data_IF_668763972032
#
_entry.id   IF_668763972032
#
_cell.length_a   1.000
_cell.length_b   1.000
_cell.length_c   1.000
_cell.angle_alpha   90.00
_cell.angle_beta   90.00
_cell.angle_gamma   90.00
#
_symmetry.space_group_name_H-M   'P 1'
#
loop_
_entity.id
_entity.type
_entity.pdbx_description
1 polymer ?
#
# COMPACT_ATOMS: atom_id res chain seq x y z
N UNK A 1 32.46 -43.38 62.83
CA UNK A 1 32.67 -43.01 61.02
C UNK A 1 31.18 -43.18 60.85
N UNK A 2 31.19 -42.42 59.99
CA UNK A 2 30.22 -41.95 58.65
C UNK A 2 28.79 -41.41 59.17
N UNK A 3 29.52 -39.63 59.63
CA UNK A 3 28.66 -39.03 58.76
C UNK A 3 27.53 -39.23 57.36
N UNK A 4 26.29 -39.58 57.37
CA UNK A 4 25.51 -38.91 55.79
C UNK A 4 24.72 -37.52 56.23
N UNK A 5 25.48 -36.96 55.79
CA UNK A 5 24.55 -35.27 54.95
C UNK A 5 23.67 -35.79 53.91
N UNK A 6 22.30 -35.43 53.88
CA UNK A 6 21.20 -35.46 53.16
C UNK A 6 21.41 -33.71 52.48
N UNK A 7 21.99 -33.62 51.44
CA UNK A 7 21.73 -32.14 50.94
C UNK A 7 20.91 -31.94 50.02
N UNK A 8 19.45 -31.69 50.34
CA UNK A 8 19.00 -31.41 49.57
C UNK A 8 19.09 -30.30 48.41
N UNK A 9 19.63 -30.45 47.38
CA UNK A 9 19.48 -29.10 46.29
C UNK A 9 18.21 -28.99 46.09
N UNK A 10 17.14 -27.83 46.07
CA UNK A 10 16.53 -27.36 45.47
C UNK A 10 16.85 -26.51 44.17
N UNK A 11 17.02 -26.92 43.21
CA UNK A 11 16.94 -26.19 41.92
C UNK A 11 16.06 -25.50 41.94
N UNK A 12 16.36 -24.18 41.43
CA UNK A 12 15.50 -23.04 41.19
C UNK A 12 14.59 -23.31 39.81
N UNK A 13 13.38 -23.40 39.57
CA UNK A 13 12.08 -23.72 38.68
C UNK A 13 12.79 -22.07 37.97
N UNK A 14 13.22 -22.33 37.21
CA UNK A 14 13.46 -21.06 36.03
C UNK A 14 12.08 -20.96 35.47
N UNK A 15 10.86 -20.58 35.53
CA UNK A 15 9.87 -20.21 35.01
C UNK A 15 10.04 -20.22 33.97
N UNK A 16 10.31 -20.34 32.63
CA UNK A 16 10.52 -19.40 31.25
C UNK A 16 9.09 -18.57 31.61
N UNK A 17 9.61 -17.16 31.52
CA UNK A 17 8.61 -15.72 32.04
C UNK A 17 8.47 -15.69 30.30
N UNK A 18 7.40 -15.77 29.76
CA UNK A 18 7.13 -15.68 28.86
C UNK A 18 6.43 -14.30 28.75
N UNK A 19 6.78 -13.71 27.64
CA UNK A 19 6.04 -11.94 27.94
C UNK A 19 4.89 -12.12 27.68
N UNK A 20 4.12 -11.22 28.42
CA UNK A 20 2.72 -11.22 28.17
C UNK A 20 2.06 -10.88 26.87
N UNK A 21 1.25 -12.02 26.68
CA UNK A 21 0.89 -12.10 25.22
C UNK A 21 0.05 -10.83 24.87
N UNK A 22 -0.05 -9.97 25.78
CA UNK A 22 -0.69 -8.35 24.96
C UNK A 22 0.39 -7.88 24.80
N UNK A 23 1.49 -7.58 25.45
CA UNK A 23 2.39 -7.07 25.28
C UNK A 23 3.62 -7.34 23.89
N UNK A 24 3.41 -8.80 23.89
CA UNK A 24 3.62 -9.23 22.50
C UNK A 24 2.99 -9.09 21.28
N UNK A 25 1.72 -8.69 21.43
CA UNK A 25 0.82 -8.69 19.96
C UNK A 25 1.21 -7.24 19.82
N UNK A 26 1.35 -6.57 20.80
CA UNK A 26 1.61 -4.59 20.75
C UNK A 26 2.99 -4.84 19.82
N UNK A 27 4.73 -5.42 20.35
CA UNK A 27 5.66 -5.43 19.64
C UNK A 27 5.59 -6.07 18.48
N UNK A 28 4.48 -6.75 17.90
CA UNK A 28 4.63 -7.46 16.85
C UNK A 28 3.82 -6.09 15.82
N UNK A 29 2.59 -5.79 16.54
CA UNK A 29 2.02 -4.51 15.42
C UNK A 29 2.77 -3.54 15.08
N UNK A 30 3.65 -3.39 16.30
CA UNK A 30 4.81 -1.88 16.05
C UNK A 30 5.69 -2.57 15.18
N UNK A 31 6.40 -3.63 14.82
CA UNK A 31 7.21 -3.99 13.75
C UNK A 31 6.56 -4.13 12.36
N UNK A 32 5.41 -4.55 12.80
CA UNK A 32 4.75 -4.99 11.37
C UNK A 32 4.29 -3.17 10.90
N UNK A 33 3.87 -2.19 11.37
CA UNK A 33 4.02 -0.72 11.06
C UNK A 33 5.47 -0.54 10.86
N UNK A 34 6.64 -0.85 11.16
CA UNK A 34 7.94 -0.26 10.93
C UNK A 34 8.06 -0.97 9.21
N UNK A 35 7.94 -2.00 9.36
CA UNK A 35 8.25 -3.11 8.05
C UNK A 35 7.56 -2.60 6.96
N UNK A 36 5.84 -2.46 7.52
CA UNK A 36 5.24 -1.86 6.16
C UNK A 36 5.40 -0.38 6.12
N UNK A 37 5.84 0.56 6.55
CA UNK A 37 6.78 1.69 6.20
C UNK A 37 7.49 1.78 5.44
N UNK A 38 8.73 0.96 5.94
CA UNK A 38 9.77 1.13 5.12
C UNK A 38 9.54 0.63 3.75
N UNK A 39 8.97 -0.33 3.59
CA UNK A 39 8.66 -1.23 2.25
C UNK A 39 7.38 -0.15 1.46
N UNK A 40 7.11 0.65 2.10
CA UNK A 40 6.12 1.98 1.03
C UNK A 40 6.88 2.65 0.62
N UNK A 41 7.92 3.14 1.32
CA UNK A 41 9.02 4.26 0.77
C UNK A 41 9.78 3.81 -0.01
N UNK A 42 10.26 2.63 -0.07
CA UNK A 42 11.47 1.82 -1.03
C UNK A 42 10.25 1.71 -2.02
N UNK A 43 9.20 1.40 -2.01
CA UNK A 43 8.73 0.31 -3.10
C UNK A 43 8.45 2.44 -4.05
N UNK A 44 7.55 3.02 -3.24
CA UNK A 44 7.43 4.23 -4.30
C UNK A 44 8.62 4.79 -4.73
N UNK A 45 9.76 4.85 -4.11
CA UNK A 45 11.59 4.86 -4.74
C UNK A 45 11.42 4.47 -5.86
N UNK A 46 11.63 3.18 -5.57
CA UNK A 46 12.29 2.72 -7.03
C UNK A 46 10.97 2.62 -8.44
N UNK A 47 9.36 2.57 -7.85
CA UNK A 47 8.71 2.84 -8.67
C UNK A 47 8.74 4.50 -9.39
N UNK A 48 8.61 5.29 -9.10
CA UNK A 48 9.36 6.44 -9.43
C UNK A 48 10.54 6.89 -10.28
N UNK A 49 11.57 6.04 -9.90
CA UNK A 49 13.02 5.99 -10.72
C UNK A 49 12.82 5.14 -11.47
N UNK A 50 12.04 4.28 -11.98
CA UNK A 50 12.29 2.75 -12.74
C UNK A 50 12.59 3.29 -14.39
N UNK A 51 12.26 4.94 -14.72
CA UNK A 51 12.84 5.31 -15.90
C UNK A 51 14.33 5.63 -16.23
N UNK A 52 15.31 5.88 -14.68
CA UNK A 52 16.27 6.20 -14.66
C UNK A 52 17.16 4.66 -14.45
N UNK A 53 17.58 3.77 -15.21
CA UNK A 53 18.17 2.19 -14.95
C UNK A 53 18.10 1.93 -13.53
N UNK A 54 17.19 1.46 -13.45
CA UNK A 54 17.20 1.19 -12.01
C UNK A 54 17.93 0.21 -11.54
N UNK A 55 18.64 0.38 -10.84
CA UNK A 55 19.75 -0.79 -10.22
C UNK A 55 18.60 -1.96 -9.83
N UNK A 56 18.93 -3.14 -10.41
CA UNK A 56 17.95 -4.85 -10.22
C UNK A 56 18.36 -4.82 -8.52
N UNK A 57 19.42 -4.55 -7.83
CA UNK A 57 19.41 -4.48 -6.05
C UNK A 57 18.04 -3.68 -5.39
N UNK A 58 17.88 -2.47 -6.10
CA UNK A 58 17.15 -1.36 -5.44
C UNK A 58 15.37 -2.18 -5.42
N UNK A 59 15.57 -2.71 -6.90
CA UNK A 59 13.89 -3.41 -6.95
C UNK A 59 13.62 -4.22 -6.19
N UNK A 60 14.92 -5.86 -6.28
CA UNK A 60 15.07 -7.08 -5.54
C UNK A 60 14.80 -6.86 -4.15
N UNK A 61 15.25 -5.48 -3.45
CA UNK A 61 15.47 -5.56 -1.77
C UNK A 61 13.96 -4.74 -1.57
N UNK A 62 13.19 -4.34 -2.67
CA UNK A 62 11.51 -3.61 -2.31
C UNK A 62 10.70 -4.91 -2.32
N UNK A 63 11.34 -5.91 -3.17
CA UNK A 63 10.28 -7.25 -3.26
C UNK A 63 10.63 -8.04 -2.06
N UNK A 64 11.67 -8.18 -1.70
CA UNK A 64 12.23 -8.65 -0.36
C UNK A 64 11.35 -7.88 1.04
N UNK A 65 11.57 -7.06 0.72
CA UNK A 65 10.47 -6.16 2.39
C UNK A 65 9.02 -6.49 1.87
N UNK A 66 8.70 -6.75 0.92
CA UNK A 66 7.23 -7.01 0.64
C UNK A 66 6.46 -8.13 1.13
N UNK A 67 7.70 -9.22 0.50
CA UNK A 67 7.50 -10.44 1.17
C UNK A 67 7.28 -10.35 2.62
N UNK A 68 8.61 -9.60 3.12
CA UNK A 68 8.74 -10.16 4.65
C UNK A 68 7.55 -9.33 5.50
N UNK A 69 6.76 -8.54 4.77
CA UNK A 69 5.01 -7.79 5.57
C UNK A 69 4.55 -8.96 5.40
N UNK A 70 4.49 -9.18 4.03
CA UNK A 70 3.20 -10.41 3.68
C UNK A 70 3.43 -11.43 4.92
N UNK A 71 4.54 -12.03 4.91
CA UNK A 71 5.28 -13.05 5.85
C UNK A 71 5.03 -13.20 7.48
N UNK A 72 5.05 -11.43 7.87
CA UNK A 72 5.15 -11.21 9.19
C UNK A 72 3.62 -11.11 9.35
N UNK A 73 2.90 -10.10 8.39
CA UNK A 73 1.14 -10.15 8.35
C UNK A 73 0.64 -11.28 8.58
N UNK A 74 0.98 -12.67 8.29
CA UNK A 74 0.25 -14.33 8.38
C UNK A 74 0.81 -14.53 9.49
N UNK A 75 1.39 -14.44 10.22
CA UNK A 75 1.36 -15.09 11.69
C UNK A 75 0.94 -14.21 12.68
N UNK A 76 0.37 -12.94 12.84
CA UNK A 76 -0.33 -12.25 12.93
C UNK A 76 -1.75 -12.73 13.91
N UNK A 77 -2.59 -12.58 14.57
CA UNK A 77 -3.66 -13.38 14.89
C UNK A 77 -4.87 -12.01 14.03
N UNK A 78 -5.83 -12.55 13.61
CA UNK A 78 -6.83 -11.40 12.61
C UNK A 78 -7.28 -10.47 13.12
N UNK A 79 -7.03 -9.96 14.75
CA UNK A 79 -7.56 -8.78 15.77
C UNK A 79 -7.23 -7.92 14.69
N UNK A 80 -8.44 -6.65 14.87
CA UNK A 80 -8.63 -5.77 14.02
C UNK A 80 -7.38 -4.92 14.35
N UNK A 81 -6.70 -4.55 12.88
CA UNK A 81 -5.20 -4.03 13.26
C UNK A 81 -5.50 -2.89 13.43
N UNK A 82 -4.68 -1.71 13.83
CA UNK A 82 -4.90 -0.38 13.52
C UNK A 82 -5.66 0.74 12.18
N UNK A 83 -5.90 1.21 12.44
CA UNK A 83 -6.99 2.16 11.21
C UNK A 83 -5.45 2.83 10.11
N UNK A 84 -4.52 2.83 10.76
CA UNK A 84 -3.37 3.93 10.22
C UNK A 84 -2.43 2.99 9.57
N UNK A 85 -2.50 1.37 10.41
CA UNK A 85 -1.89 0.37 9.83
C UNK A 85 -2.44 -0.44 8.73
N UNK A 86 -4.08 -0.68 9.16
CA UNK A 86 -4.63 -0.78 7.17
C UNK A 86 -4.43 -0.17 6.49
N UNK A 87 -4.51 1.00 6.19
CA UNK A 87 -4.08 1.39 5.41
C UNK A 87 -2.58 2.08 4.65
N UNK A 88 -1.62 1.83 5.35
CA UNK A 88 -0.52 1.41 4.90
C UNK A 88 0.04 -0.04 3.96
N UNK A 89 -0.88 -0.87 4.89
CA UNK A 89 -0.59 -1.95 3.96
C UNK A 89 -1.75 -1.94 3.03
N UNK A 90 -2.64 -1.22 2.81
CA UNK A 90 -3.18 -0.94 1.38
C UNK A 90 -2.84 -0.20 0.28
N UNK A 91 -2.15 0.94 0.98
CA UNK A 91 -1.22 1.32 0.33
C UNK A 91 -0.18 0.82 -0.67
N UNK A 92 0.94 0.08 0.36
CA UNK A 92 1.71 -0.98 -0.33
C UNK A 92 1.34 -1.80 -1.08
N UNK A 93 -0.08 -2.47 -1.17
CA UNK A 93 -0.33 -3.55 -2.04
C UNK A 93 -0.79 -2.92 -3.39
N UNK A 94 -1.46 -1.57 -3.39
CA UNK A 94 -1.10 -0.73 -4.61
C UNK A 94 -0.24 0.14 -5.11
N UNK A 95 0.76 -0.07 -4.40
CA UNK A 95 1.98 0.75 -4.91
C UNK A 95 2.82 -0.63 -5.82
N UNK A 96 2.77 -1.36 -5.01
CA UNK A 96 3.08 -3.01 -5.62
C UNK A 96 2.97 -2.93 -7.06
N UNK A 97 1.40 -3.18 -6.92
CA UNK A 97 0.67 -3.37 -8.13
C UNK A 97 0.95 -2.90 -9.73
N UNK A 98 0.85 -1.16 -8.70
CA UNK A 98 1.29 -0.12 -9.76
C UNK A 98 2.62 -0.03 -10.61
N UNK A 99 3.73 -0.30 -10.13
CA UNK A 99 5.40 -0.57 -9.63
C UNK A 99 5.17 -1.69 -10.92
N UNK A 100 4.56 -2.99 -10.95
CA UNK A 100 4.54 -4.15 -11.71
C UNK A 100 3.90 -3.92 -12.81
N UNK A 101 3.03 -3.17 -12.71
CA UNK A 101 2.08 -3.34 -13.72
C UNK A 101 2.44 -2.71 -15.11
N UNK A 102 2.46 -3.25 -16.17
CA UNK A 102 2.91 -2.85 -17.71
C UNK A 102 1.89 -3.03 -18.69
N UNK A 103 2.25 -1.40 -18.82
CA UNK A 103 1.16 -1.57 -20.45
C UNK A 103 0.77 -2.63 -21.53
N UNK A 104 2.06 -3.57 -21.59
CA UNK A 104 1.98 -4.24 -22.91
C UNK A 104 1.53 -5.49 -23.18
N UNK A 105 1.31 -5.63 -24.24
CA UNK A 105 0.02 -7.33 -25.02
C UNK A 105 0.61 -8.21 -24.56
N UNK A 106 1.68 -8.35 -24.22
CA UNK A 106 2.40 -9.80 -23.86
C UNK A 106 2.00 -10.14 -22.30
N UNK A 107 1.26 -9.88 -21.73
CA UNK A 107 1.19 -9.49 -20.38
C UNK A 107 -0.50 -10.53 -20.14
N UNK A 108 -0.76 -10.80 -20.85
CA UNK A 108 -2.10 -11.86 -20.70
C UNK A 108 -1.64 -13.38 -20.59
N UNK A 109 -0.18 -13.49 -20.86
CA UNK A 109 0.21 -14.92 -20.75
C UNK A 109 1.10 -14.85 -18.99
N UNK A 110 1.27 -13.87 -18.80
CA UNK A 110 2.16 -13.91 -17.12
C UNK A 110 1.45 -13.83 -16.40
N UNK A 111 1.18 -15.00 -15.40
CA UNK A 111 0.61 -15.59 -14.27
C UNK A 111 1.04 -14.46 -12.97
N UNK A 112 -0.08 -13.74 -12.66
CA UNK A 112 -0.17 -13.13 -11.55
C UNK A 112 0.41 -11.51 -11.29
N UNK A 113 0.16 -11.20 -12.77
CA UNK A 113 -0.60 -9.26 -12.86
C UNK A 113 -1.38 -9.14 -12.98
N UNK A 114 -2.09 -8.25 -12.05
CA UNK A 114 -3.88 -7.72 -11.70
C UNK A 114 -4.15 -6.68 -13.01
N UNK A 115 -5.17 -6.63 -13.71
CA UNK A 115 -5.86 -5.75 -14.48
C UNK A 115 -6.01 -4.74 -13.79
N UNK A 116 -5.86 -3.24 -14.98
CA UNK A 116 -5.67 -2.01 -14.13
C UNK A 116 -7.17 -1.75 -13.07
N UNK A 117 -8.50 -2.42 -13.79
CA UNK A 117 -9.80 -2.42 -13.05
C UNK A 117 -9.42 -3.21 -11.81
N UNK A 118 -9.19 -3.93 -11.71
CA UNK A 118 -8.76 -4.87 -9.96
C UNK A 118 -7.55 -3.72 -9.23
N UNK A 119 -6.57 -3.52 -9.67
CA UNK A 119 -5.76 -2.19 -9.38
C UNK A 119 -7.02 -1.18 -8.67
N UNK A 120 -7.61 -0.28 -9.78
CA UNK A 120 -8.07 0.25 -9.83
C UNK A 120 -9.46 0.47 -8.53
N UNK A 121 -10.22 -0.85 -8.33
CA UNK A 121 -10.53 -1.33 -7.20
C UNK A 121 -10.36 -1.02 -5.82
N UNK A 122 -8.93 -1.67 -5.77
CA UNK A 122 -8.40 -1.54 -4.35
C UNK A 122 -8.19 -0.27 -3.98
N UNK A 123 -7.37 0.77 -5.32
CA UNK A 123 -7.03 2.02 -4.88
C UNK A 123 -8.33 2.60 -4.28
N UNK A 124 -9.75 2.57 -5.11
CA UNK A 124 -10.80 3.02 -4.65
C UNK A 124 -11.12 2.74 -2.80
N UNK A 125 -11.18 1.31 -2.69
CA UNK A 125 -11.80 1.23 -1.50
C UNK A 125 -10.33 1.41 -0.47
N UNK A 126 -9.12 2.12 -0.72
CA UNK A 126 -8.11 2.75 -0.10
C UNK A 126 -8.26 3.74 0.38
N UNK A 127 -9.18 4.87 -0.32
CA UNK A 127 -9.55 5.61 -0.21
C UNK A 127 -10.68 5.68 0.11
N UNK A 128 -11.28 4.98 0.06
CA UNK A 128 -13.00 4.88 0.99
C UNK A 128 -12.15 4.21 2.50
N UNK A 129 -11.80 3.72 2.91
CA UNK A 129 -10.88 3.61 4.52
C UNK A 129 -10.35 4.58 4.94
N UNK A 130 -9.53 5.66 3.78
CA UNK A 130 -8.40 6.47 4.23
C UNK A 130 -9.32 8.08 4.07
N UNK A 131 -10.84 8.10 4.11
CA UNK A 131 -11.56 9.06 3.52
C UNK A 131 -11.42 10.07 4.39
N UNK A 132 -10.76 10.61 5.54
CA UNK A 132 -10.71 12.00 6.44
C UNK A 132 -9.34 12.16 6.01
N UNK A 133 -8.31 11.12 5.48
CA UNK A 133 -6.81 11.64 5.42
C UNK A 133 -6.90 11.76 3.70
N UNK A 134 -7.92 11.90 2.50
CA UNK A 134 -7.67 11.96 1.12
C UNK A 134 -8.27 13.27 1.08
N UNK A 135 -7.54 14.34 0.29
CA UNK A 135 -8.53 15.14 -0.28
C UNK A 135 -9.55 14.43 -1.51
N UNK A 136 -10.73 15.34 -1.23
CA UNK A 136 -11.84 14.70 -2.18
C UNK A 136 -11.89 14.57 -3.83
N UNK A 137 -11.60 15.84 -3.69
CA UNK A 137 -11.38 16.01 -5.15
C UNK A 137 -10.19 15.41 -5.84
N UNK A 138 -8.58 14.79 -5.46
CA UNK A 138 -7.85 14.87 -6.21
C UNK A 138 -8.07 12.74 -5.59
N UNK A 139 -8.45 12.01 -4.91
CA UNK A 139 -8.86 10.96 -4.97
C UNK A 139 -10.31 10.78 -6.10
N UNK A 140 -11.42 11.36 -6.28
CA UNK A 140 -12.10 11.46 -7.19
C UNK A 140 -11.45 11.26 -8.98
N UNK A 141 -10.39 12.45 -9.03
CA UNK A 141 -9.76 12.57 -9.94
C UNK A 141 -8.55 11.45 -10.60
N UNK A 142 -7.98 11.16 -9.61
CA UNK A 142 -7.14 9.75 -9.89
C UNK A 142 -7.85 8.65 -9.84
N UNK A 143 -9.21 8.42 -8.95
CA UNK A 143 -10.18 7.32 -9.06
C UNK A 143 -10.71 7.12 -10.85
N UNK A 144 -11.13 8.63 -11.21
CA UNK A 144 -11.76 8.64 -12.88
C UNK A 144 -10.10 7.98 -13.75
N UNK A 145 -9.28 8.86 -13.52
CA UNK A 145 -7.89 8.25 -14.46
C UNK A 145 -8.21 6.49 -14.39
N UNK A 146 -7.95 6.23 -13.46
CA UNK A 146 -8.16 4.44 -13.47
C UNK A 146 -8.85 3.75 -14.32
N UNK A 147 -10.45 4.28 -14.08
CA UNK A 147 -11.05 4.13 -15.09
C UNK A 147 -10.88 4.30 -16.28
N UNK A 148 -10.76 5.48 -16.61
CA UNK A 148 -9.95 5.89 -17.96
C UNK A 148 -9.42 5.06 -18.34
N UNK A 149 -8.31 4.61 -17.95
CA UNK A 149 -7.03 3.51 -17.98
C UNK A 149 -7.52 2.40 -18.66
N UNK A 150 -8.16 2.11 -17.34
CA UNK A 150 -8.46 0.38 -17.89
C UNK A 150 -10.03 -0.13 -18.67
N UNK A 151 -10.32 0.95 -19.21
CA UNK A 151 -11.21 1.08 -20.22
C UNK A 151 -10.46 1.01 -21.71
N UNK A 152 -9.63 2.04 -21.48
CA UNK A 152 -8.02 1.68 -23.03
C UNK A 152 -7.88 0.39 -23.11
N UNK A 153 -7.11 0.13 -21.64
CA UNK A 153 -6.73 -1.26 -21.59
C UNK A 153 -7.31 -2.57 -22.12
N UNK A 154 -8.91 -2.62 -21.64
CA UNK A 154 -9.77 -3.49 -22.01
C UNK A 154 -9.85 -3.31 -23.73
N UNK A 155 -10.38 -2.23 -24.17
CA UNK A 155 -10.60 -2.40 -25.84
C UNK A 155 -9.82 -2.21 -26.78
N UNK A 156 -8.31 -1.98 -26.13
CA UNK A 156 -7.65 -1.58 -27.10
C UNK A 156 -5.70 -2.92 -26.87
N UNK A 157 -6.43 -3.57 -25.74
CA UNK A 157 -5.27 -4.46 -25.81
C UNK A 157 -6.62 -5.87 -24.75
N UNK A 158 -7.73 -5.86 -24.98
CA UNK A 158 -8.99 -6.80 -24.78
C UNK A 158 -9.12 -7.79 -26.15
N UNK A 159 -9.12 -7.51 -26.90
CA UNK A 159 -10.01 -7.99 -28.05
C UNK A 159 -11.88 -8.24 -27.93
N UNK A 160 -11.97 -8.24 -26.70
CA UNK A 160 -12.89 -8.58 -26.30
C UNK A 160 -14.08 -7.32 -25.88
N UNK A 161 -15.65 -7.39 -27.16
CA UNK A 161 -16.34 -7.09 -26.94
C UNK A 161 -16.70 -6.15 -25.51
N UNK A 162 -17.35 -7.40 -24.57
CA UNK A 162 -17.60 -7.24 -23.22
C UNK A 162 -17.13 -6.74 -22.11
N UNK A 163 -17.23 -5.81 -21.15
CA UNK A 163 -16.77 -5.62 -19.99
C UNK A 163 -16.35 -6.72 -19.81
N UNK A 164 -14.66 -6.63 -18.82
CA UNK A 164 -14.35 -7.83 -17.96
C UNK A 164 -15.32 -7.26 -16.17
N UNK A 165 -15.51 -7.95 -15.46
CA UNK A 165 -16.08 -8.21 -14.18
C UNK A 165 -15.53 -7.05 -13.60
N UNK A 166 -14.26 -7.15 -13.51
CA UNK A 166 -12.91 -5.88 -12.74
C UNK A 166 -13.85 -4.58 -13.25
N UNK A 167 -13.39 -4.69 -14.43
CA UNK A 167 -14.15 -2.90 -14.95
C UNK A 167 -15.48 -2.75 -14.77
N UNK A 168 -16.91 -3.97 -14.85
CA UNK A 168 -17.85 -3.55 -14.61
C UNK A 168 -18.16 -2.81 -12.76
N UNK A 169 -17.59 -3.53 -12.63
CA UNK A 169 -17.37 -3.27 -10.82
C UNK A 169 -16.74 -2.13 -10.74
N UNK A 170 -15.75 -1.73 -11.02
CA UNK A 170 -15.01 -0.30 -11.08
C UNK A 170 -15.76 0.68 -11.48
N UNK A 171 -16.57 0.84 -12.71
CA UNK A 171 -17.47 1.51 -13.47
C UNK A 171 -18.79 1.98 -12.67
N UNK A 172 -19.04 1.26 -11.76
CA UNK A 172 -20.17 0.67 -10.95
C UNK A 172 -20.22 0.99 -9.53
N UNK A 173 -18.70 1.28 -9.21
CA UNK A 173 -18.05 1.44 -7.53
C UNK A 173 -18.62 2.74 -7.54
N UNK A 174 -18.94 3.27 -5.92
CA UNK A 174 -20.11 4.44 -5.46
C UNK A 174 -19.23 4.53 -3.97
N UNK A 175 -19.13 5.59 -3.21
CA UNK A 175 -18.93 6.08 -2.36
C UNK A 175 -20.44 6.05 -1.51
N UNK A 176 -20.61 5.48 -0.47
CA UNK A 176 -21.57 5.32 0.58
C UNK A 176 -22.06 6.88 0.88
N UNK A 177 -21.40 7.67 0.80
CA UNK A 177 -22.08 8.82 0.82
C UNK A 177 -22.72 9.54 -0.23
N UNK A 178 -23.96 9.51 -0.62
CA UNK A 178 -24.76 10.15 -1.47
C UNK A 178 -24.27 11.51 -2.32
N UNK A 179 -23.81 12.52 -0.79
CA UNK A 179 -23.63 13.93 -1.66
C UNK A 179 -22.17 13.48 -2.59
N UNK A 180 -20.86 12.90 -1.92
CA UNK A 180 -20.21 12.37 -2.79
C UNK A 180 -20.13 11.52 -3.76
N UNK A 181 -21.02 10.96 -4.19
CA UNK A 181 -21.88 9.95 -5.09
C UNK A 181 -22.64 10.29 -6.16
N UNK A 182 -23.03 11.85 -6.24
CA UNK A 182 -22.94 13.09 -6.75
C UNK A 182 -21.89 13.52 -7.86
N UNK A 183 -20.75 13.90 -7.12
CA UNK A 183 -20.01 14.24 -7.09
C UNK A 183 -19.04 13.48 -7.95
N UNK A 184 -18.74 12.20 -7.40
CA UNK A 184 -18.51 10.83 -8.32
C UNK A 184 -18.40 10.54 -9.17
N UNK A 185 -20.11 10.42 -9.89
CA UNK A 185 -20.88 10.29 -10.96
C UNK A 185 -20.46 11.61 -11.89
N UNK A 186 -20.27 13.18 -11.95
CA UNK A 186 -20.10 14.45 -12.44
C UNK A 186 -18.87 13.62 -13.09
N UNK A 187 -17.47 13.72 -12.00
CA UNK A 187 -16.15 13.55 -12.39
C UNK A 187 -16.33 12.35 -13.06
N UNK A 188 -17.10 11.29 -13.08
CA UNK A 188 -16.46 9.73 -13.63
C UNK A 188 -17.39 9.93 -15.79
N UNK A 189 -18.39 10.67 -15.16
CA UNK A 189 -18.94 10.99 -16.57
C UNK A 189 -18.62 12.21 -17.82
N UNK A 190 -17.67 13.30 -16.84
CA UNK A 190 -16.87 14.12 -17.54
C UNK A 190 -15.86 13.11 -18.20
N UNK A 191 -15.02 11.98 -17.57
CA UNK A 191 -14.06 11.48 -17.78
C UNK A 191 -14.38 10.58 -19.21
N UNK A 192 -15.37 9.76 -19.21
CA UNK A 192 -16.15 8.92 -19.86
C UNK A 192 -15.87 9.54 -21.42
N UNK A 193 -16.86 10.84 -21.13
CA UNK A 193 -16.86 11.74 -22.20
C UNK A 193 -15.94 11.75 -23.30
N UNK A 194 -14.85 11.81 -22.67
CA UNK A 194 -13.53 12.09 -23.60
C UNK A 194 -12.71 10.58 -23.72
N UNK A 195 -13.54 9.67 -23.42
CA UNK A 195 -13.31 8.62 -24.15
C UNK A 195 -13.61 8.06 -25.34
N UNK A 196 -12.86 7.55 -26.41
CA UNK A 196 -12.88 7.55 -27.28
C UNK A 196 -14.22 6.70 -28.51
N UNK A 197 -15.18 5.61 -27.32
CA UNK A 197 -16.12 5.00 -27.46
C UNK A 197 -17.82 6.03 -27.68
N UNK A 198 -17.69 7.38 -27.90
CA UNK A 198 -18.18 8.75 -28.00
C UNK A 198 -18.16 8.98 -29.37
N UNK A 199 -16.72 8.72 -30.38
CA UNK A 199 -16.24 9.26 -31.21
C UNK A 199 -16.26 7.85 -32.69
N UNK A 200 -17.32 8.59 -33.70
CA UNK A 200 -17.29 7.79 -34.62
C UNK A 200 -15.57 7.80 -35.41
N UNK A 201 -15.04 7.80 -34.95
CA UNK A 201 -13.80 7.83 -35.76
C UNK A 201 -12.63 7.03 -34.35
N UNK A 202 -12.55 5.80 -35.53
CA UNK A 202 -11.30 4.92 -35.05
C UNK A 202 -10.10 5.64 -34.81
N UNK A 203 -9.67 6.23 -33.93
CA UNK A 203 -8.30 7.11 -33.22
C UNK A 203 -7.10 6.02 -33.60
N UNK A 204 -6.02 6.32 -33.71
CA UNK A 204 -4.89 5.68 -33.79
C UNK A 204 -4.64 5.49 -32.06
N UNK A 205 -4.14 4.26 -32.33
CA UNK A 205 -3.37 4.05 -30.72
C UNK A 205 -2.64 4.75 -30.31
N UNK A 206 -1.45 5.70 -31.36
CA UNK A 206 -0.58 7.17 -30.91
C UNK A 206 -1.77 8.00 -30.33
N UNK A 207 -2.78 8.52 -30.95
CA UNK A 207 -3.46 9.40 -30.65
C UNK A 207 -3.96 9.14 -29.42
N UNK A 208 -4.50 7.95 -28.73
CA UNK A 208 -4.41 7.89 -27.03
C UNK A 208 -3.70 7.65 -26.48
N UNK A 209 -2.69 7.52 -26.69
CA UNK A 209 -1.56 7.75 -26.01
C UNK A 209 -1.17 8.43 -25.29
N UNK A 210 -1.28 9.42 -26.47
CA UNK A 210 -0.42 11.01 -26.64
C UNK A 210 -1.96 11.55 -25.45
N UNK A 211 -3.21 11.52 -25.62
CA UNK A 211 -4.38 12.08 -24.90
C UNK A 211 -4.17 11.31 -23.38
N UNK A 212 -4.10 10.31 -23.20
CA UNK A 212 -4.01 9.85 -21.96
C UNK A 212 -2.66 8.68 -21.58
N UNK A 213 -1.34 9.54 -21.95
CA UNK A 213 -0.32 8.90 -21.42
C UNK A 213 -0.67 8.01 -19.92
N UNK A 214 0.04 6.96 -20.23
CA UNK A 214 0.08 6.06 -18.94
C UNK A 214 1.06 6.32 -17.64
N UNK A 215 2.35 7.05 -18.10
CA UNK A 215 3.42 7.54 -17.70
C UNK A 215 2.85 8.50 -16.56
N UNK A 216 1.95 9.51 -17.01
CA UNK A 216 1.59 10.46 -16.17
C UNK A 216 0.54 10.15 -14.98
N UNK A 217 -0.32 9.10 -15.74
CA UNK A 217 -1.14 8.59 -14.78
C UNK A 217 -0.54 7.85 -13.73
N UNK A 218 0.55 7.06 -14.03
CA UNK A 218 0.90 6.21 -13.00
C UNK A 218 1.90 7.35 -11.74
N UNK A 219 2.68 8.33 -12.79
CA UNK A 219 2.95 8.92 -11.31
C UNK A 219 2.30 9.66 -10.99
N UNK A 220 1.06 10.22 -11.29
CA UNK A 220 -0.24 10.66 -10.45
C UNK A 220 -0.72 10.04 -9.36
N UNK A 221 -0.87 8.35 -9.88
CA UNK A 221 -1.31 7.72 -8.71
C UNK A 221 -0.22 7.25 -7.50
N UNK A 222 1.66 7.70 -8.03
CA UNK A 222 2.55 7.76 -6.89
C UNK A 222 2.21 8.79 -6.15
N UNK A 223 2.07 9.68 -6.65
CA UNK A 223 2.44 10.86 -6.05
C UNK A 223 1.67 11.13 -4.73
N UNK A 224 0.62 10.95 -5.45
CA UNK A 224 -0.79 10.62 -4.49
C UNK A 224 -0.71 9.64 -3.44
N UNK A 225 -0.61 8.42 -3.63
CA UNK A 225 -0.08 7.50 -2.02
C UNK A 225 0.89 7.79 -1.62
N UNK A 226 2.48 8.78 -2.00
CA UNK A 226 3.45 9.38 -1.53
C UNK A 226 2.99 10.69 -0.33
N UNK A 227 1.80 11.25 -0.82
CA UNK A 227 1.08 12.50 0.23
C UNK A 227 0.39 11.62 0.83
N UNK A 228 -0.54 10.81 0.25
CA UNK A 228 -1.39 10.15 1.49
C UNK A 228 -0.20 9.34 3.02
N UNK A 229 0.40 8.37 2.73
CA UNK A 229 1.62 7.80 3.60
C UNK A 229 1.78 8.95 4.45
N UNK A 230 2.15 10.17 3.93
CA UNK A 230 2.42 11.68 4.48
C UNK A 230 1.25 12.11 5.42
N UNK A 231 0.64 11.76 5.76
CA UNK A 231 -0.81 12.19 6.21
C UNK A 231 -0.89 10.74 7.55
N UNK A 232 -0.45 10.40 7.56
CA UNK A 232 -0.42 8.80 8.30
C UNK A 232 0.51 9.17 9.89
N UNK A 233 0.14 8.32 10.61
CA UNK A 233 1.02 8.16 12.07
C UNK A 233 2.65 7.72 11.62
N UNK A 234 3.60 8.50 11.77
CA UNK A 234 5.15 7.82 11.48
C UNK A 234 4.79 6.65 13.01
N UNK A 235 5.64 5.18 12.38
CA UNK A 235 6.02 4.30 13.43
C UNK A 235 6.60 4.78 14.27
N UNK A 236 6.20 4.13 15.43
CA UNK A 236 7.12 4.53 16.92
C UNK A 236 8.74 3.93 16.80
N UNK A 237 8.84 2.61 15.92
CA UNK A 237 10.27 2.55 15.64
C UNK A 237 10.85 3.15 14.60
N UNK A 238 10.09 3.97 13.63
CA UNK A 238 11.49 4.79 12.66
C UNK A 238 11.47 6.29 13.77
N UNK A 239 10.16 6.67 14.58
CA UNK A 239 10.78 8.13 15.32
C UNK A 239 11.82 7.82 16.39
N UNK A 240 11.76 6.41 17.16
CA UNK A 240 12.94 5.75 17.64
C UNK A 240 14.54 5.96 16.92
N UNK A 241 14.36 5.25 16.00
CA UNK A 241 15.64 5.23 15.20
C UNK A 241 16.29 7.38 15.28
N UNK A 242 15.40 7.59 14.67
CA UNK A 242 15.59 9.21 14.09
C UNK A 242 15.82 9.98 15.56
N UNK A 243 15.66 9.51 17.12
CA UNK A 243 16.07 10.00 18.06
C UNK A 243 14.76 11.36 18.19
N UNK A 244 13.93 10.93 18.17
CA UNK A 244 12.39 11.75 18.10
C UNK A 244 11.11 11.20 18.39
N UNK A 245 10.75 10.70 19.42
CA UNK A 245 9.19 10.31 19.41
C UNK A 245 8.64 10.89 20.33
N UNK A 246 7.12 11.21 19.26
CA UNK A 246 6.43 12.12 19.33
C UNK A 246 6.83 13.20 19.60
N UNK A 247 6.44 13.83 20.69
CA UNK A 247 6.87 15.70 21.35
C UNK A 247 7.97 15.56 21.65
N UNK A 248 8.69 14.28 22.16
CA UNK A 248 9.42 14.28 23.17
C UNK A 248 11.03 15.26 22.22
N UNK A 249 11.81 16.15 22.97
CA UNK A 249 12.51 16.67 22.72
C UNK A 249 13.72 15.20 22.39
N UNK A 250 14.82 15.48 21.60
CA UNK A 250 15.93 14.77 21.72
C UNK A 250 16.70 14.28 23.01
N UNK A 251 16.58 15.43 23.99
CA UNK A 251 17.26 14.74 25.38
C UNK A 251 16.46 14.07 25.93
N UNK A 252 15.41 14.25 26.06
CA UNK A 252 14.15 13.11 26.26
C UNK A 252 14.08 11.60 25.65
N UNK A 253 14.23 11.73 24.47
CA UNK A 253 14.18 10.75 23.75
C UNK A 253 15.69 10.14 24.64
N UNK A 254 16.69 10.39 24.50
CA UNK A 254 18.23 10.14 24.79
C UNK A 254 18.11 9.45 25.98
N UNK A 255 17.06 10.13 26.97
CA UNK A 255 16.85 9.46 28.05
C UNK A 255 16.14 8.42 27.91
N UNK A 256 15.29 8.53 27.63
CA UNK A 256 14.21 7.19 27.22
C UNK A 256 14.92 5.95 27.12
N UNK A 257 15.52 6.22 25.67
CA UNK A 257 16.46 4.98 25.25
C UNK A 257 17.47 4.77 26.26
N UNK A 258 18.23 5.06 27.19
CA UNK A 258 19.65 4.84 28.07
C UNK A 258 18.13 4.32 28.83
N UNK A 259 17.19 4.51 29.28
CA UNK A 259 16.47 3.93 30.45
C UNK A 259 16.02 2.24 29.95
N UNK A 260 15.83 2.68 28.70
CA UNK A 260 15.21 1.04 28.42
C UNK A 260 16.65 0.17 27.37
N UNK A 261 17.93 0.88 27.82
CA UNK A 261 19.26 0.00 27.60
C UNK A 261 19.26 -0.15 26.12
N UNK A 262 18.38 0.50 25.34
CA UNK A 262 18.86 1.03 23.73
C UNK A 262 20.03 2.36 23.62
N UNK A 263 21.43 1.77 23.52
CA UNK A 263 22.24 2.62 23.44
C UNK A 263 22.47 3.03 21.64
#
# INVERSE_FOLDING_TARGET
MRSGRVSGSTQPIMSNMEADPEVKADVDRMILDYLTCVAINQTLSVAENANETADSNESEEADWLIDAVGAFRSILPEKSLHRDLDIKLRILAVAHQIRHYMPTQEHRSREGCSPLSAIGIEFMELCATAVHKVSETRWFETGAQFVAQAVIEEKYEGGTPTPSESLSQMCTWAPNDPVRNSKWIQILQRCTNELPEHSNVSLARSDIDHKFPFEKFRSGVLVFLFDLISTLDSPLLIELERGQVGNLTRNETQCLRERIGLR
#
